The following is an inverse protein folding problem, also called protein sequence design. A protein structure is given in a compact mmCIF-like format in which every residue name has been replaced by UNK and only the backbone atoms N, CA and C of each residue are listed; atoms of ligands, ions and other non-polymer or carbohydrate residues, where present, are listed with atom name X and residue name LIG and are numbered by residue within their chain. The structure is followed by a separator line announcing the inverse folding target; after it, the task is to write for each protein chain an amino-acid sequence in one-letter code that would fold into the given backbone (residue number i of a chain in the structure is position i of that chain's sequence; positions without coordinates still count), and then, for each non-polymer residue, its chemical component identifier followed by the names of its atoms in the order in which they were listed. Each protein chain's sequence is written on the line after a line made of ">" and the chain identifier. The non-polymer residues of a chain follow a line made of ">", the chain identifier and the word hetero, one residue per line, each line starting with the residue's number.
data_IF_591659595838
#
_entry.id   IF_591659595838
#
_cell.length_a   1.000
_cell.length_b   1.000
_cell.length_c   1.000
_cell.angle_alpha   90.00
_cell.angle_beta   90.00
_cell.angle_gamma   90.00
#
_symmetry.space_group_name_H-M   'P 1'
#
loop_
_entity.id
_entity.type
_entity.pdbx_description
1 polymer ?
#
# COMPACT_ATOMS: atom_id res chain seq x y z
N UNK A 1 -13.17 -5.63 25.77
CA UNK A 1 -13.22 -4.70 27.43
C UNK A 1 -14.61 -4.34 27.59
N UNK A 2 -15.85 -4.56 26.60
CA UNK A 2 -17.04 -4.78 26.46
C UNK A 2 -18.06 -5.58 27.63
N UNK A 3 -17.04 -6.59 28.06
CA UNK A 3 -17.11 -7.73 28.97
C UNK A 3 -16.98 -6.80 30.75
N UNK A 4 -16.56 -5.41 30.66
CA UNK A 4 -16.60 -4.91 31.77
C UNK A 4 -18.27 -4.51 32.52
N UNK A 5 -17.94 -4.61 34.00
CA UNK A 5 -19.29 -4.23 34.42
C UNK A 5 -19.83 -3.13 33.77
N UNK A 6 -21.36 -3.20 33.82
CA UNK A 6 -21.79 -1.83 33.32
C UNK A 6 -21.79 -0.67 34.34
N UNK A 7 -21.93 -1.14 35.68
CA UNK A 7 -21.41 0.25 36.56
C UNK A 7 -20.09 1.27 36.74
N UNK A 8 -19.14 0.56 35.94
CA UNK A 8 -17.71 0.62 35.80
C UNK A 8 -17.70 1.87 35.00
N UNK A 9 -16.98 3.06 35.32
CA UNK A 9 -16.62 3.96 34.46
C UNK A 9 -15.63 4.07 33.41
N UNK A 10 -15.09 5.11 33.05
CA UNK A 10 -13.75 4.85 32.19
C UNK A 10 -12.57 4.41 32.64
N UNK A 11 -12.52 5.20 33.83
CA UNK A 11 -10.74 5.27 34.45
C UNK A 11 -10.75 3.86 35.19
N UNK A 12 -12.24 3.12 35.33
CA UNK A 12 -12.30 1.54 36.25
C UNK A 12 -11.98 0.30 34.78
N UNK A 13 -12.39 0.51 34.09
CA UNK A 13 -11.92 0.13 33.00
C UNK A 13 -10.94 -0.20 32.22
N UNK A 14 -10.34 1.30 32.01
CA UNK A 14 -9.26 1.09 31.80
C UNK A 14 -7.84 0.97 32.57
N UNK A 15 -7.89 0.62 34.13
CA UNK A 15 -6.93 0.28 35.05
C UNK A 15 -7.14 -1.23 34.99
N UNK A 16 -8.47 -1.77 34.97
CA UNK A 16 -8.73 -3.16 34.65
C UNK A 16 -8.31 -4.08 33.50
N UNK A 17 -8.20 -3.31 32.60
CA UNK A 17 -7.74 -3.85 31.39
C UNK A 17 -6.32 -3.39 30.78
N UNK A 18 -6.22 -2.73 31.67
CA UNK A 18 -4.62 -1.94 31.38
C UNK A 18 -4.61 -1.62 29.66
N UNK A 19 -5.58 -0.90 29.34
CA UNK A 19 -5.47 -0.30 27.88
C UNK A 19 -5.56 0.89 27.91
N UNK A 20 -5.38 1.96 26.94
CA UNK A 20 -5.08 3.37 26.36
C UNK A 20 -6.88 3.86 26.82
N UNK A 21 -6.89 5.08 27.21
CA UNK A 21 -7.84 6.05 27.46
C UNK A 21 -9.28 5.52 25.93
N UNK A 22 -8.56 6.27 25.33
CA UNK A 22 -9.77 6.32 23.89
C UNK A 22 -10.33 4.90 24.01
N UNK A 23 -9.20 3.59 23.92
CA UNK A 23 -9.95 1.93 23.85
C UNK A 23 -11.32 1.97 24.94
N UNK A 24 -10.83 2.16 26.28
CA UNK A 24 -11.92 2.05 27.76
C UNK A 24 -13.56 3.26 27.43
N UNK A 25 -12.78 4.42 26.93
CA UNK A 25 -14.14 5.01 26.08
C UNK A 25 -14.76 4.35 25.11
N UNK A 26 -13.95 3.84 23.93
CA UNK A 26 -14.50 3.35 23.51
C UNK A 26 -15.74 2.32 23.49
N UNK A 27 -14.96 1.50 24.13
CA UNK A 27 -15.92 0.39 25.13
C UNK A 27 -16.88 0.35 25.81
N UNK A 28 -17.12 1.10 26.61
CA UNK A 28 -17.96 2.00 27.58
C UNK A 28 -19.31 2.25 26.39
N UNK A 29 -18.80 2.88 25.48
CA UNK A 29 -19.67 3.57 24.51
C UNK A 29 -20.72 2.23 23.74
N UNK A 30 -19.95 1.42 23.43
CA UNK A 30 -20.32 0.17 22.64
C UNK A 30 -21.08 -0.61 23.71
N UNK A 31 -20.33 -0.88 24.55
CA UNK A 31 -21.03 -1.37 25.76
C UNK A 31 -22.03 -0.78 26.28
N UNK A 32 -22.59 0.41 25.90
CA UNK A 32 -24.02 1.40 26.60
C UNK A 32 -25.21 1.27 25.65
N UNK A 33 -24.39 0.68 24.62
CA UNK A 33 -25.54 0.53 22.61
C UNK A 33 -26.19 -0.70 21.95
N UNK A 34 -24.53 -1.84 22.75
CA UNK A 34 -24.80 -3.24 22.33
C UNK A 34 -24.60 -4.31 23.74
N UNK A 35 -24.59 -3.54 24.50
CA UNK A 35 -24.46 -4.89 25.73
C UNK A 35 -23.10 -5.54 25.54
N UNK A 36 -23.00 -6.07 26.92
CA UNK A 36 -21.52 -6.92 27.06
C UNK A 36 -20.73 -7.36 26.34
N UNK A 37 -21.30 -7.93 25.31
CA UNK A 37 -20.36 -8.79 24.10
C UNK A 37 -20.94 -8.30 23.10
N UNK A 38 -21.04 -6.76 22.82
CA UNK A 38 -21.38 -5.59 21.84
C UNK A 38 -19.89 -5.80 20.84
N UNK A 39 -19.49 -6.22 19.85
CA UNK A 39 -18.78 -6.16 18.95
C UNK A 39 -18.86 -4.36 18.15
N UNK A 40 -17.95 -4.03 18.18
CA UNK A 40 -18.24 -2.33 17.68
C UNK A 40 -18.54 -3.25 15.56
N UNK A 41 -19.07 -2.68 14.98
CA UNK A 41 -19.16 -2.72 13.66
C UNK A 41 -18.10 -2.16 13.42
N UNK A 42 -17.56 -2.73 12.12
CA UNK A 42 -16.57 -2.84 11.05
C UNK A 42 -16.83 -1.85 10.13
N UNK A 43 -17.27 -1.18 10.29
CA UNK A 43 -18.38 0.02 8.68
C UNK A 43 -17.04 0.43 8.18
N UNK A 44 -15.58 0.14 8.30
CA UNK A 44 -14.69 0.26 7.68
C UNK A 44 -12.83 -0.95 8.24
N UNK A 45 -13.65 -1.86 7.99
CA UNK A 45 -12.22 -2.91 8.23
C UNK A 45 -12.18 -4.23 7.50
N UNK A 46 -11.15 -3.75 6.54
CA UNK A 46 -10.60 -5.11 5.96
C UNK A 46 -11.89 -6.42 5.61
N UNK A 47 -12.71 -5.68 4.67
CA UNK A 47 -13.27 -6.36 3.41
C UNK A 47 -12.09 -6.86 2.86
N UNK A 48 -11.81 -7.99 2.68
CA UNK A 48 -10.95 -7.79 1.07
C UNK A 48 -11.34 -7.56 -0.15
N UNK A 49 -10.41 -6.76 -0.35
CA UNK A 49 -10.48 -6.36 -1.99
C UNK A 49 -11.16 -7.25 -3.13
N UNK A 50 -12.00 -7.65 -3.76
CA UNK A 50 -12.21 -8.64 -4.55
C UNK A 50 -10.73 -8.74 -5.44
N UNK A 51 -11.15 -9.71 -6.00
CA UNK A 51 -9.80 -9.87 -7.05
C UNK A 51 -9.88 -9.34 -8.16
N UNK A 52 -10.52 -9.08 -8.67
CA UNK A 52 -10.50 -8.24 -10.05
C UNK A 52 -9.70 -6.96 -9.96
N UNK A 53 -9.90 -5.91 -8.95
CA UNK A 53 -9.27 -4.97 -8.96
C UNK A 53 -7.72 -5.36 -8.53
N UNK A 54 -7.51 -6.01 -8.21
CA UNK A 54 -6.29 -6.23 -7.44
C UNK A 54 -5.61 -6.80 -8.30
N UNK A 55 -6.03 -7.77 -9.77
CA UNK A 55 -5.52 -8.07 -10.78
C UNK A 55 -5.49 -6.97 -11.73
N UNK A 56 -6.41 -6.06 -11.64
CA UNK A 56 -6.37 -4.80 -12.61
C UNK A 56 -5.20 -3.91 -12.07
N UNK A 57 -4.75 -3.84 -10.66
CA UNK A 57 -3.84 -2.84 -9.99
C UNK A 57 -2.20 -3.33 -10.77
N UNK A 58 -2.28 -4.79 -10.16
CA UNK A 58 -0.94 -5.55 -10.99
C UNK A 58 -0.60 -5.49 -12.44
N UNK A 59 -1.62 -5.73 -13.18
CA UNK A 59 -1.89 -5.49 -14.38
C UNK A 59 -1.46 -4.26 -15.16
N UNK A 60 -2.14 -3.43 -14.46
CA UNK A 60 -1.34 -1.87 -14.90
C UNK A 60 -0.12 -1.58 -14.63
N UNK A 61 0.64 -2.25 -13.79
CA UNK A 61 1.79 -2.08 -13.20
C UNK A 61 2.53 -2.61 -14.27
N UNK A 62 2.54 -3.39 -14.65
CA UNK A 62 2.97 -4.73 -15.61
C UNK A 62 2.70 -3.87 -17.30
N UNK A 63 2.09 -3.05 -17.62
CA UNK A 63 1.94 -1.97 -18.97
C UNK A 63 3.10 -1.08 -19.34
N UNK A 64 3.56 -1.46 -20.43
CA UNK A 64 5.29 -0.57 -21.17
C UNK A 64 4.66 0.65 -20.89
N UNK A 65 3.72 1.25 -20.80
CA UNK A 65 3.78 3.03 -20.87
C UNK A 65 3.80 2.81 -19.15
N UNK A 66 3.38 2.25 -18.19
CA UNK A 66 4.06 2.85 -16.97
C UNK A 66 5.31 2.00 -16.56
N UNK A 67 5.79 1.17 -16.64
CA UNK A 67 7.02 0.35 -16.54
C UNK A 67 7.47 -0.48 -17.58
N UNK A 68 8.58 -0.42 -17.14
CA UNK A 68 9.42 -1.04 -18.37
C UNK A 68 10.64 -2.23 -18.02
N UNK A 69 10.79 -3.34 -18.71
CA UNK A 69 11.42 -4.29 -18.09
C UNK A 69 13.29 -3.97 -18.15
N UNK A 70 13.72 -4.22 -17.87
CA UNK A 70 15.25 -4.08 -17.58
C UNK A 70 15.68 -4.91 -18.73
N UNK A 71 16.48 -4.65 -19.65
CA UNK A 71 17.33 -5.85 -20.68
C UNK A 71 18.67 -6.08 -19.73
N UNK A 72 18.85 -5.73 -18.50
CA UNK A 72 20.31 -5.76 -18.06
C UNK A 72 20.11 -7.36 -17.78
N UNK A 73 20.87 -8.58 -17.39
CA UNK A 73 21.06 -9.47 -16.56
C UNK A 73 20.69 -9.34 -15.70
N UNK A 74 22.20 -8.56 -15.01
CA UNK A 74 22.00 -8.68 -13.05
C UNK A 74 20.70 -7.57 -12.90
N UNK A 75 19.79 -7.38 -13.45
CA UNK A 75 19.12 -6.65 -13.03
C UNK A 75 17.65 -7.86 -12.99
N UNK A 76 17.67 -8.89 -12.15
CA UNK A 76 16.86 -9.81 -12.07
C UNK A 76 16.68 -10.35 -10.42
N UNK A 77 15.57 -10.60 -9.78
CA UNK A 77 15.12 -10.79 -8.36
C UNK A 77 14.43 -11.98 -8.50
N UNK A 78 14.70 -13.08 -7.23
CA UNK A 78 14.59 -14.16 -7.19
C UNK A 78 12.92 -14.19 -6.88
N UNK A 79 12.14 -14.28 -7.75
CA UNK A 79 10.60 -14.59 -6.48
C UNK A 79 10.25 -15.94 -7.05
N UNK A 80 9.73 -16.51 -5.74
CA UNK A 80 9.53 -18.17 -5.52
C UNK A 80 10.78 -19.00 -6.17
N UNK A 81 12.12 -18.56 -5.97
CA UNK A 81 13.34 -19.37 -6.38
C UNK A 81 13.35 -19.52 -7.92
N UNK A 82 12.47 -18.51 -8.61
CA UNK A 82 12.77 -18.21 -10.14
C UNK A 82 13.22 -16.72 -10.26
N UNK A 83 14.39 -16.59 -11.35
CA UNK A 83 14.96 -15.41 -11.47
C UNK A 83 13.83 -14.72 -12.82
N UNK A 84 13.13 -13.47 -11.73
CA UNK A 84 12.30 -12.45 -12.92
C UNK A 84 13.44 -11.19 -13.31
N UNK A 85 13.33 -10.92 -14.39
CA UNK A 85 13.69 -9.26 -14.65
C UNK A 85 12.91 -8.32 -13.96
N UNK A 86 13.73 -7.32 -13.74
CA UNK A 86 13.43 -6.25 -12.72
C UNK A 86 12.53 -5.41 -13.95
N UNK A 87 11.33 -5.01 -13.09
CA UNK A 87 10.51 -3.34 -14.46
C UNK A 87 11.22 -2.52 -13.42
N UNK A 88 10.90 -0.88 -14.88
CA UNK A 88 11.33 0.28 -13.49
C UNK A 88 10.36 1.26 -13.89
N UNK A 89 9.61 1.54 -13.71
CA UNK A 89 8.69 2.63 -13.37
C UNK A 89 8.74 3.87 -14.25
N UNK A 90 8.44 4.74 -15.74
CA UNK A 90 8.81 5.46 -15.81
C UNK A 90 8.16 7.07 -15.31
N UNK A 91 7.80 7.16 -14.00
CA UNK A 91 6.73 7.72 -13.35
C UNK A 91 6.63 7.61 -11.75
N UNK A 92 6.14 8.64 -11.56
CA UNK A 92 5.88 8.57 -10.11
C UNK A 92 5.02 7.53 -9.69
N UNK A 93 5.09 7.20 -8.41
CA UNK A 93 3.45 6.23 -8.20
C UNK A 93 2.25 6.80 -7.92
N UNK A 94 2.80 8.20 -7.57
CA UNK A 94 1.84 9.36 -7.64
C UNK A 94 0.69 9.92 -8.90
N UNK A 95 1.40 9.51 -10.10
CA UNK A 95 0.79 10.01 -11.22
C UNK A 95 0.60 8.25 -11.73
N UNK A 96 1.00 7.45 -11.56
CA UNK A 96 0.63 6.63 -11.71
C UNK A 96 -1.29 5.64 -11.43
N UNK A 97 -1.18 6.57 -10.39
CA UNK A 97 -2.39 6.24 -9.60
C UNK A 97 -3.40 7.37 -9.98
N UNK A 98 -2.76 8.12 -10.20
CA UNK A 98 -3.92 9.01 -11.23
C UNK A 98 -4.60 8.81 -12.19
N UNK A 99 -3.13 8.26 -13.33
CA UNK A 99 -3.88 7.81 -14.80
C UNK A 99 -4.87 5.90 -13.88
N UNK A 100 -4.40 5.51 -13.38
CA UNK A 100 -5.27 4.26 -13.23
C UNK A 100 -6.85 4.94 -12.62
N UNK A 101 -7.17 5.87 -11.78
CA UNK A 101 -8.31 6.26 -11.52
C UNK A 101 -8.96 6.92 -12.57
N UNK A 102 -8.21 7.31 -13.65
CA UNK A 102 -9.26 8.03 -15.15
C UNK A 102 -9.55 6.79 -15.60
N UNK A 103 -8.41 5.32 -15.62
CA UNK A 103 -8.79 4.76 -16.43
C UNK A 103 -9.28 3.80 -15.97
N UNK A 104 -9.65 3.42 -14.65
CA UNK A 104 -10.74 2.63 -13.93
C UNK A 104 -11.98 3.00 -12.77
N UNK A 105 -12.93 2.70 -13.14
CA UNK A 105 -13.86 3.75 -12.43
C UNK A 105 -13.99 2.98 -10.89
N UNK A 106 -13.34 1.74 -10.63
CA UNK A 106 -12.94 1.33 -9.18
C UNK A 106 -12.19 1.81 -7.97
N UNK A 107 -13.01 2.08 -7.32
CA UNK A 107 -11.96 2.75 -6.11
C UNK A 107 -10.90 2.20 -5.40
N UNK A 108 -9.94 2.21 -5.57
CA UNK A 108 -8.89 1.48 -4.58
C UNK A 108 -8.25 2.86 -4.14
N UNK A 109 -7.84 2.81 -2.35
CA UNK A 109 -7.23 3.37 -2.14
C UNK A 109 -5.88 3.93 -2.30
N UNK A 110 -5.68 5.06 -2.55
CA UNK A 110 -3.45 5.43 -2.90
C UNK A 110 -2.80 4.60 -2.26
N UNK A 111 -2.97 4.02 -0.67
CA UNK A 111 -2.16 3.55 0.33
C UNK A 111 -2.77 1.88 -0.48
N UNK A 112 -3.26 0.92 -0.35
CA UNK A 112 -3.54 0.00 -1.40
C UNK A 112 -2.85 -0.14 -2.25
N UNK A 113 -2.94 0.68 -3.42
CA UNK A 113 -2.41 0.92 -4.70
C UNK A 113 -0.61 0.92 -4.65
N UNK A 114 -0.17 1.63 -3.66
CA UNK A 114 1.46 1.52 -3.45
C UNK A 114 1.62 0.39 -2.90
N UNK A 115 0.86 -0.26 -1.76
CA UNK A 115 0.84 -1.70 -1.04
C UNK A 115 0.98 -2.85 -2.22
N UNK A 116 -0.20 -2.58 -3.38
CA UNK A 116 -0.32 -3.85 -4.59
C UNK A 116 0.92 -3.68 -5.41
N UNK A 117 1.75 -2.87 -5.56
CA UNK A 117 3.07 -2.91 -6.29
C UNK A 117 3.90 -4.26 -6.84
N UNK A 118 4.11 -4.71 -7.75
CA UNK A 118 4.73 -6.14 -7.40
C UNK A 118 5.85 -5.68 -7.22
N UNK A 119 7.12 -6.72 -6.93
CA UNK A 119 8.16 -6.66 -6.17
C UNK A 119 9.39 -6.33 -7.18
N UNK A 120 9.02 -7.06 -8.24
CA UNK A 120 9.75 -6.82 -9.24
C UNK A 120 9.52 -5.34 -10.03
N UNK A 121 8.53 -4.60 -9.69
CA UNK A 121 8.55 -3.03 -10.02
C UNK A 121 9.34 -2.12 -9.19
N UNK A 122 10.51 -1.73 -9.63
CA UNK A 122 11.00 -0.47 -9.14
C UNK A 122 10.67 1.09 -9.73
N UNK A 123 10.97 1.86 -8.58
CA UNK A 123 10.60 3.37 -8.82
C UNK A 123 11.30 4.25 -9.98
N UNK A 124 12.43 4.20 -9.35
CA UNK A 124 13.45 4.30 -10.56
C UNK A 124 14.56 3.71 -11.33
N UNK A 125 14.29 3.87 -12.24
CA UNK A 125 15.72 3.32 -13.43
C UNK A 125 16.68 3.66 -12.53
N UNK A 126 17.85 3.36 -12.65
CA UNK A 126 19.08 3.45 -12.08
C UNK A 126 20.03 4.81 -13.17
N UNK A 127 19.56 5.91 -12.69
CA UNK A 127 19.77 7.49 -13.21
C UNK A 127 21.00 7.47 -13.76
N UNK A 128 22.04 6.48 -13.91
CA UNK A 128 23.03 6.12 -14.32
C UNK A 128 23.82 6.09 -15.63
N UNK A 129 22.52 5.50 -16.71
CA UNK A 129 23.02 4.95 -17.41
C UNK A 129 22.53 5.18 -18.87
N UNK A 130 21.68 6.03 -19.47
CA UNK A 130 21.92 5.97 -20.97
C UNK A 130 22.61 7.04 -21.56
N UNK A 131 23.85 5.78 -22.02
CA UNK A 131 24.99 6.41 -23.06
C UNK A 131 24.17 6.84 -24.60
N UNK A 132 23.26 7.07 -24.70
CA UNK A 132 22.72 7.72 -25.54
C UNK A 132 23.77 9.18 -25.87
N UNK A 133 24.00 9.63 -27.13
CA UNK A 133 24.10 10.84 -27.30
C UNK A 133 23.58 11.94 -27.25
N UNK A 134 22.26 11.59 -26.98
CA UNK A 134 21.39 12.98 -26.73
C UNK A 134 20.51 13.02 -25.10
N UNK A 135 20.81 12.17 -24.34
CA UNK A 135 20.65 12.32 -23.10
C UNK A 135 22.32 12.39 -22.31
N UNK A 136 23.02 13.26 -22.29
CA UNK A 136 24.17 13.00 -21.26
C UNK A 136 23.58 13.10 -19.97
N UNK A 137 24.37 12.29 -19.35
CA UNK A 137 24.44 12.42 -17.88
C UNK A 137 25.51 13.51 -17.20
N UNK A 138 24.56 14.39 -16.78
CA UNK A 138 24.84 16.05 -15.72
C UNK A 138 25.93 15.74 -15.17
N UNK A 139 26.25 14.62 -14.38
CA UNK A 139 26.80 14.09 -13.37
C UNK A 139 28.60 13.95 -13.61
N UNK A 140 28.23 13.59 -15.54
CA UNK A 140 30.06 12.94 -15.86
C UNK A 140 30.26 14.78 -16.31
N UNK A 141 29.52 15.65 -16.46
CA UNK A 141 29.90 16.85 -16.66
C UNK A 141 30.41 17.15 -16.29
N UNK A 142 30.27 17.08 -14.64
CA UNK A 142 30.70 18.40 -13.38
C UNK A 142 31.77 17.81 -13.06
N UNK A 143 32.64 16.73 -13.57
CA UNK A 143 33.76 15.74 -13.10
C UNK A 143 34.71 16.29 -13.92
N UNK A 144 34.70 17.33 -15.16
CA UNK A 144 35.70 17.42 -15.80
C UNK A 144 36.41 18.95 -15.10
#
# INVERSE_FOLDING_TARGET
>A
MTIAPQQWGRKQVEKWVNSGQNQARRSVVLRKNGGVLACSQCLRGNLPLSDAPFDAVVKFYCEDDISRVSYNVKDAILINKQPVPVQFMGMTVLDAYRIFNEKHSDAVARSTFNSLRPRDVKIASPHETCMCTTHENMDLLLKA
#
